data_IF_650618324298
#
_entry.id   IF_650618324298
#
_cell.length_a   1.000
_cell.length_b   1.000
_cell.length_c   1.000
_cell.angle_alpha   90.00
_cell.angle_beta   90.00
_cell.angle_gamma   90.00
#
_symmetry.space_group_name_H-M   'P 1'
#
loop_
_entity.id
_entity.type
_entity.pdbx_description
1 polymer ?
#
# COMPACT_ATOMS: atom_id res chain seq x y z
N UNK A 1 -18.52 2.59 10.88
CA UNK A 1 -17.51 1.90 9.87
C UNK A 1 -17.85 2.03 8.95
N UNK A 2 -16.20 2.31 7.72
CA UNK A 2 -16.60 2.32 6.52
C UNK A 2 -17.32 1.21 5.85
N UNK A 3 -18.07 0.80 5.56
CA UNK A 3 -18.88 -0.60 4.99
C UNK A 3 -18.22 -0.82 3.57
N UNK A 4 -17.39 -0.16 3.09
CA UNK A 4 -17.02 -0.59 1.81
C UNK A 4 -15.90 0.36 1.44
N UNK A 5 -14.48 -0.21 0.95
CA UNK A 5 -13.36 0.94 0.75
C UNK A 5 -13.40 0.11 -0.65
N UNK A 6 -12.93 0.99 -1.91
CA UNK A 6 -12.23 0.53 -3.21
C UNK A 6 -10.79 1.16 -3.37
N UNK A 7 -9.90 0.43 -4.18
CA UNK A 7 -9.09 1.15 -4.83
C UNK A 7 -9.23 2.41 -5.15
N UNK A 8 -8.12 3.84 -5.30
CA UNK A 8 -8.34 4.82 -6.25
C UNK A 8 -8.47 4.07 -7.89
N UNK A 9 -9.12 4.74 -8.31
CA UNK A 9 -9.12 4.44 -9.85
C UNK A 9 -8.00 4.48 -10.59
N UNK A 10 -6.98 4.87 -10.12
CA UNK A 10 -6.06 5.41 -11.04
C UNK A 10 -5.15 3.83 -10.88
N UNK A 11 -5.07 3.63 -9.30
CA UNK A 11 -4.00 2.50 -8.84
C UNK A 11 -4.65 1.35 -8.79
N UNK A 12 -6.32 0.72 -9.21
CA UNK A 12 -6.45 -0.17 -9.74
C UNK A 12 -6.49 -0.51 -11.40
N UNK A 13 -6.51 0.67 -11.95
CA UNK A 13 -6.13 0.56 -13.46
C UNK A 13 -4.62 0.51 -13.18
N UNK A 14 -3.57 0.74 -12.63
CA UNK A 14 -1.83 0.98 -12.50
C UNK A 14 -1.72 -1.09 -12.04
N UNK A 15 -2.70 -1.54 -11.19
CA UNK A 15 -2.71 -2.80 -10.75
C UNK A 15 -2.43 -4.01 -12.08
N UNK A 16 -4.17 -3.68 -12.15
CA UNK A 16 -4.98 -4.95 -13.03
C UNK A 16 -4.37 -4.79 -14.64
N UNK A 17 -4.55 -2.95 -15.32
CA UNK A 17 -4.09 -3.23 -16.83
C UNK A 17 -2.96 -2.79 -16.88
N UNK A 18 -1.64 -1.96 -16.06
CA UNK A 18 -0.31 -1.75 -16.54
C UNK A 18 0.32 -2.95 -16.32
N UNK A 19 0.13 -3.40 -14.74
CA UNK A 19 1.11 -4.44 -14.67
C UNK A 19 0.64 -5.47 -14.67
N UNK A 20 -0.53 -6.05 -14.94
CA UNK A 20 -1.03 -7.03 -15.52
C UNK A 20 -1.34 -8.08 -14.32
N UNK A 21 -1.63 -7.77 -12.95
CA UNK A 21 -1.86 -8.31 -11.65
C UNK A 21 -3.48 -9.35 -12.11
N UNK A 22 -3.46 -10.09 -11.72
CA UNK A 22 -4.93 -11.28 -11.56
C UNK A 22 -5.01 -11.33 -10.54
N UNK A 23 -7.00 -11.04 -9.99
CA UNK A 23 -7.35 -11.97 -9.22
C UNK A 23 -7.15 -13.68 -9.09
N UNK A 24 -6.63 -14.30 -8.20
CA UNK A 24 -6.49 -15.88 -8.46
C UNK A 24 -6.23 -16.04 -7.10
N UNK A 25 -7.34 -16.49 -6.42
CA UNK A 25 -7.42 -17.46 -4.71
C UNK A 25 -6.85 -18.69 -5.08
N UNK A 26 -5.90 -18.90 -4.69
CA UNK A 26 -5.18 -20.17 -4.25
C UNK A 26 -5.19 -20.70 -3.28
N UNK A 27 -5.74 -21.42 -2.39
CA UNK A 27 -5.46 -22.30 -1.22
C UNK A 27 -4.03 -23.20 -1.13
N UNK A 28 -3.24 -22.94 -1.69
CA UNK A 28 -2.31 -23.85 -1.37
C UNK A 28 -0.85 -23.09 -0.43
N UNK A 29 -0.04 -23.93 0.29
CA UNK A 29 1.04 -23.27 0.77
C UNK A 29 1.78 -22.08 0.23
N UNK A 30 1.99 -21.23 0.76
CA UNK A 30 2.36 -19.81 0.33
C UNK A 30 3.60 -19.72 1.04
N UNK A 31 4.66 -20.27 0.36
CA UNK A 31 6.01 -20.26 1.02
C UNK A 31 6.41 -19.37 -0.52
N UNK A 32 6.55 -17.58 -0.59
CA UNK A 32 6.26 -16.44 -1.17
C UNK A 32 7.48 -16.31 -1.71
N UNK A 33 8.63 -16.89 -0.56
CA UNK A 33 9.97 -16.31 -0.82
C UNK A 33 10.64 -16.39 -2.10
N UNK A 34 10.58 -17.68 -2.73
CA UNK A 34 10.90 -18.26 -4.16
C UNK A 34 9.94 -17.98 -5.45
N UNK A 35 8.67 -16.89 -5.02
CA UNK A 35 8.18 -17.13 -6.03
C UNK A 35 8.05 -15.92 -7.02
N UNK A 36 7.98 -16.53 -8.23
CA UNK A 36 8.32 -15.18 -9.36
C UNK A 36 7.65 -14.35 -10.17
N UNK A 37 7.92 -13.40 -11.02
CA UNK A 37 7.44 -12.55 -10.83
C UNK A 37 5.74 -12.90 -11.42
N UNK A 38 5.22 -13.69 -12.04
CA UNK A 38 4.20 -14.01 -12.24
C UNK A 38 3.25 -14.13 -11.35
N UNK A 39 3.37 -15.11 -10.15
CA UNK A 39 3.24 -15.86 -9.04
C UNK A 39 3.09 -14.66 -8.27
N UNK A 40 4.20 -13.15 -7.90
CA UNK A 40 3.92 -12.22 -6.99
C UNK A 40 2.99 -11.51 -7.86
N UNK A 41 2.72 -11.42 -9.24
CA UNK A 41 1.63 -10.46 -9.98
C UNK A 41 -0.23 -10.88 -9.49
N UNK A 42 -0.08 -12.09 -9.50
CA UNK A 42 -1.29 -12.99 -9.09
C UNK A 42 -1.41 -12.59 -7.44
N UNK A 43 -0.41 -12.64 -6.35
CA UNK A 43 -0.83 -12.00 -5.64
C UNK A 43 -0.98 -10.65 -5.36
N UNK A 44 -0.52 -9.28 -6.00
CA UNK A 44 -0.60 -8.26 -6.03
C UNK A 44 -1.87 -7.79 -6.56
N UNK A 45 -2.47 -9.36 -7.61
CA UNK A 45 -4.15 -8.95 -7.93
C UNK A 45 -4.69 -9.20 -6.69
N UNK A 46 -4.91 -10.40 -5.90
CA UNK A 46 -5.59 -10.83 -4.96
C UNK A 46 -5.53 -10.17 -3.47
N UNK A 47 -4.38 -10.12 -2.77
CA UNK A 47 -4.06 -9.82 -1.43
C UNK A 47 -3.88 -8.39 -1.49
N UNK A 48 -3.48 -7.46 -2.44
CA UNK A 48 -3.15 -6.23 -1.73
C UNK A 48 -4.59 -5.10 -1.85
N UNK A 49 -5.53 -5.46 -2.56
CA UNK A 49 -6.57 -4.66 -2.49
C UNK A 49 -6.87 -4.91 -0.69
N UNK A 50 -7.03 -6.19 -0.63
CA UNK A 50 -7.72 -6.29 0.99
C UNK A 50 -6.42 -5.71 1.88
N UNK A 51 -5.29 -5.99 1.81
CA UNK A 51 -4.49 -5.10 2.36
C UNK A 51 -4.99 -3.61 2.85
N UNK A 52 -4.43 -3.15 1.64
CA UNK A 52 -4.64 -1.68 1.28
C UNK A 52 -6.16 -1.85 2.38
N UNK A 53 -7.15 -1.92 1.89
CA UNK A 53 -8.53 -1.97 2.47
C UNK A 53 -8.12 -1.77 4.03
N UNK A 54 -7.76 -3.03 4.54
CA UNK A 54 -7.67 -3.07 6.12
C UNK A 54 -6.66 -2.34 6.41
N UNK A 55 -5.74 -1.94 6.31
CA UNK A 55 -4.40 -0.94 6.88
C UNK A 55 -5.52 0.55 6.46
N UNK A 56 -6.22 1.21 5.54
CA UNK A 56 -6.59 2.06 5.51
C UNK A 56 -7.68 2.36 6.31
N UNK A 57 -8.49 1.41 6.66
CA UNK A 57 -9.64 0.96 7.90
C UNK A 57 -9.09 1.46 9.32
N UNK A 58 -8.10 0.80 9.44
CA UNK A 58 -7.40 0.74 11.46
C UNK A 58 -6.75 1.78 11.06
N UNK A 59 -6.23 2.78 9.97
CA UNK A 59 -5.30 3.72 10.42
C UNK A 59 -6.36 4.94 10.13
N UNK A 60 -7.13 5.21 9.35
CA UNK A 60 -8.09 6.13 9.36
C UNK A 60 -9.33 5.99 10.78
N UNK A 61 -9.28 5.47 11.26
CA UNK A 61 -9.90 5.04 12.24
C UNK A 61 -9.31 5.58 13.69
N UNK A 62 -8.19 4.69 13.73
CA UNK A 62 -7.30 5.59 14.56
C UNK A 62 -6.40 6.80 14.74
N UNK A 63 -6.63 6.95 13.66
CA UNK A 63 -5.96 9.38 13.68
C UNK A 63 -7.22 10.06 13.70
N UNK A 64 -8.60 8.87 13.56
CA UNK A 64 -9.90 10.10 13.84
C UNK A 64 -9.80 10.21 15.33
N UNK A 65 -9.41 8.72 16.22
CA UNK A 65 -9.32 9.17 17.87
C UNK A 65 -7.85 10.05 18.30
N UNK A 66 -7.38 9.77 17.46
CA UNK A 66 -6.17 10.21 17.66
C UNK A 66 -5.48 11.32 16.80
N UNK A 67 -6.15 12.77 16.61
CA UNK A 67 -6.02 13.64 15.90
C UNK A 67 -4.50 14.19 16.27
N UNK A 68 -3.83 14.68 17.47
CA UNK A 68 -2.59 14.81 17.37
C UNK A 68 -1.55 13.83 17.45
N UNK A 69 -1.44 12.88 16.97
CA UNK A 69 -0.82 11.85 16.85
C UNK A 69 0.40 12.13 16.13
N UNK A 70 0.55 12.79 15.21
CA UNK A 70 1.24 13.42 14.78
C UNK A 70 1.85 15.17 14.81
N UNK A 71 1.38 15.71 15.43
CA UNK A 71 1.37 16.88 15.84
C UNK A 71 2.72 17.17 15.83
N UNK A 72 3.14 18.78 15.60
CA UNK A 72 3.94 19.42 15.45
C UNK A 72 5.41 18.46 14.17
N UNK A 73 5.13 17.85 13.87
CA UNK A 73 5.72 16.54 12.54
C UNK A 73 5.20 17.26 11.22
N UNK A 74 6.22 17.30 10.30
CA UNK A 74 6.41 17.48 9.23
C UNK A 74 6.64 16.68 8.19
N UNK A 75 7.27 15.36 8.69
CA UNK A 75 8.25 13.90 8.45
C UNK A 75 8.08 13.35 8.80
N UNK A 76 7.62 12.08 7.79
CA UNK A 76 7.21 10.55 8.19
C UNK A 76 8.20 9.43 8.13
N UNK A 77 8.71 9.06 8.67
CA UNK A 77 9.65 7.72 8.27
C UNK A 77 8.70 6.44 8.61
N UNK A 78 8.98 5.40 7.62
CA UNK A 78 7.89 4.64 7.52
C UNK A 78 9.16 3.06 7.31
N UNK A 79 9.13 2.07 7.81
CA UNK A 79 10.16 0.82 7.47
C UNK A 79 9.19 -0.08 8.12
N UNK A 80 9.16 -1.08 6.67
CA UNK A 80 8.13 -2.14 6.64
C UNK A 80 9.09 -3.67 6.45
N UNK A 81 9.06 -4.52 7.46
CA UNK A 81 9.32 -5.76 7.34
C UNK A 81 8.48 -7.00 6.67
N UNK A 82 8.85 -8.01 5.95
CA UNK A 82 8.12 -8.52 5.10
C UNK A 82 7.28 -8.01 4.24
N UNK A 83 7.38 -7.03 4.04
CA UNK A 83 6.18 -5.99 3.31
C UNK A 83 6.03 -5.95 1.94
N UNK A 84 5.65 -7.26 1.43
CA UNK A 84 5.35 -7.98 0.32
C UNK A 84 4.95 -7.02 -0.96
N UNK A 85 4.36 -6.93 -1.54
CA UNK A 85 3.64 -5.17 -2.47
C UNK A 85 3.30 -4.42 -1.85
N UNK A 86 3.26 -4.29 -0.91
CA UNK A 86 3.12 -2.87 -0.25
C UNK A 86 1.68 -2.43 0.04
N UNK A 87 0.48 -3.20 0.17
CA UNK A 87 -1.06 -2.85 0.42
C UNK A 87 -1.22 -2.07 1.59
N UNK A 88 -0.51 -2.86 2.65
CA UNK A 88 -0.64 -2.15 4.18
C UNK A 88 -0.05 -0.83 4.21
N UNK A 89 1.11 -0.62 3.70
CA UNK A 89 2.19 0.72 3.36
C UNK A 89 1.04 1.58 2.53
N UNK A 90 0.38 1.40 1.43
CA UNK A 90 -0.44 2.39 0.53
C UNK A 90 -1.61 2.50 1.57
N UNK A 91 -1.93 2.07 2.31
CA UNK A 91 -3.60 1.84 3.39
C UNK A 91 -3.01 3.23 4.06
N UNK A 92 -1.75 2.92 4.83
CA UNK A 92 -1.57 4.04 5.77
C UNK A 92 -1.03 5.40 5.16
N UNK A 93 -0.26 5.07 3.96
CA UNK A 93 -0.33 6.38 2.96
C UNK A 93 -1.38 7.25 3.12
N UNK A 94 -2.27 6.82 2.67
CA UNK A 94 -3.15 7.11 2.25
C UNK A 94 -4.50 7.55 3.66
N UNK A 95 -4.52 7.31 4.23
CA UNK A 95 -4.76 7.41 5.86
C UNK A 95 -4.37 8.85 6.34
N UNK A 96 -3.15 8.78 6.13
CA UNK A 96 -1.70 9.88 6.36
C UNK A 96 -2.49 10.95 5.89
N UNK A 97 -2.53 11.19 4.92
CA UNK A 97 -2.89 12.26 3.59
C UNK A 97 -4.21 12.49 3.71
N UNK A 98 -4.84 12.04 4.22
CA UNK A 98 -6.03 12.28 4.11
C UNK A 98 -6.48 12.91 5.70
N UNK A 99 -5.72 12.94 6.90
CA UNK A 99 -5.70 12.77 8.01
C UNK A 99 -4.73 14.22 8.62
N UNK A 100 -3.66 13.94 8.14
CA UNK A 100 -2.91 15.20 8.63
C UNK A 100 -2.31 15.94 7.13
N UNK A 101 -2.53 16.68 6.98
CA UNK A 101 -1.91 18.09 5.99
C UNK A 101 -0.70 18.61 6.50
N UNK A 102 -0.22 18.52 7.61
CA UNK A 102 0.96 18.92 7.95
C UNK A 102 2.36 18.01 7.69
N UNK A 103 1.86 16.44 7.48
CA UNK A 103 2.89 15.96 7.06
C UNK A 103 3.13 15.90 5.01
N UNK A 104 4.76 16.67 5.21
CA UNK A 104 4.77 16.84 4.02
C UNK A 104 5.87 16.20 2.85
N UNK A 105 6.35 15.42 4.13
CA UNK A 105 7.31 13.97 3.72
C UNK A 105 7.24 12.91 4.13
N UNK A 106 7.15 12.00 3.14
CA UNK A 106 7.25 10.58 3.99
C UNK A 106 8.05 9.67 3.16
N UNK A 107 9.17 9.08 4.18
CA UNK A 107 10.45 8.29 3.97
C UNK A 107 9.63 6.62 3.90
N UNK A 108 9.34 5.63 2.99
CA UNK A 108 9.20 4.24 3.34
C UNK A 108 10.61 3.54 2.73
N UNK A 109 10.65 2.32 3.56
CA UNK A 109 11.84 1.78 3.74
C UNK A 109 11.37 0.29 3.73
N UNK A 110 11.46 -0.49 3.20
CA UNK A 110 10.72 -1.97 2.53
C UNK A 110 12.07 -2.76 2.71
N UNK A 111 11.90 -4.10 3.02
CA UNK A 111 12.76 -5.00 3.45
C UNK A 111 11.80 -6.53 3.40
N UNK A 112 12.11 -7.24 2.30
CA UNK A 112 11.34 -8.63 2.10
C UNK A 112 12.12 -9.53 1.28
N UNK A 113 12.15 -10.99 1.81
CA UNK A 113 12.61 -11.98 1.37
C UNK A 113 12.69 -12.21 -0.47
N UNK A 114 11.07 -12.11 -0.65
CA UNK A 114 11.11 -11.82 -2.70
C UNK A 114 11.62 -10.13 -2.96
N UNK A 115 12.47 -10.59 -3.98
CA UNK A 115 12.68 -9.08 -4.57
C UNK A 115 11.87 -8.96 -6.09
N UNK A 116 10.93 -10.29 -6.52
CA UNK A 116 9.77 -9.43 -7.38
C UNK A 116 9.19 -8.43 -6.54
N UNK A 117 8.15 -9.25 -5.58
CA UNK A 117 7.70 -8.30 -4.02
C UNK A 117 7.89 -6.27 -4.27
N UNK A 118 9.58 -6.82 -3.85
CA UNK A 118 9.90 -5.32 -4.11
C UNK A 118 10.04 -4.49 -4.35
N UNK A 119 10.56 -5.24 -6.03
CA UNK A 119 9.97 -4.47 -7.25
C UNK A 119 9.03 -3.41 -7.27
N UNK A 120 7.72 -4.14 -7.10
CA UNK A 120 6.58 -3.79 -7.33
C UNK A 120 6.31 -2.88 -6.16
N UNK A 121 6.41 -3.03 -5.35
CA UNK A 121 6.50 -2.14 -4.16
C UNK A 121 7.26 -0.80 -4.37
N UNK A 122 8.30 -0.90 -4.80
CA UNK A 122 8.92 0.52 -5.43
C UNK A 122 8.18 0.98 -6.68
N UNK A 123 7.79 0.58 -7.26
CA UNK A 123 7.00 0.73 -8.74
C UNK A 123 5.36 1.57 -8.07
N UNK A 124 5.07 0.74 -7.01
CA UNK A 124 3.54 1.42 -6.99
C UNK A 124 3.90 2.41 -5.93
N UNK A 125 5.30 2.73 -4.73
CA UNK A 125 5.46 3.92 -4.33
C UNK A 125 5.35 5.31 -5.02
N UNK A 126 6.36 4.85 -5.64
CA UNK A 126 7.05 5.77 -7.32
C UNK A 126 5.58 5.97 -7.57
N UNK A 127 4.80 5.72 -8.23
CA UNK A 127 3.54 5.99 -9.05
C UNK A 127 2.49 6.73 -8.07
N UNK A 128 2.40 6.49 -6.54
CA UNK A 128 1.69 6.94 -5.49
C UNK A 128 2.32 8.02 -5.36
N UNK A 129 3.72 8.65 -5.17
CA UNK A 129 4.52 9.73 -4.96
C UNK A 129 4.05 10.68 -5.87
N UNK A 130 3.97 10.66 -7.34
CA UNK A 130 3.98 11.13 -8.51
C UNK A 130 2.55 11.89 -8.37
N UNK A 131 1.45 10.39 -8.05
CA UNK A 131 -0.02 11.38 -7.68
C UNK A 131 0.18 12.01 -6.50
N UNK A 132 0.30 11.39 -5.84
CA UNK A 132 0.09 12.73 -4.49
C UNK A 132 0.18 14.11 -4.41
N UNK A 133 1.52 14.14 -5.31
CA UNK A 133 2.05 15.49 -5.20
C UNK A 133 1.66 16.24 -6.76
N UNK A 134 0.29 15.75 -7.23
CA UNK A 134 -0.25 16.29 -8.18
C UNK A 134 -1.95 16.82 -6.74
N UNK A 135 -1.74 18.41 -6.85
CA UNK A 135 -3.42 19.05 -6.24
C UNK A 135 -4.44 18.25 -7.83
N UNK A 136 -5.43 17.85 -7.23
CA UNK A 136 -5.91 17.76 -8.03
C UNK A 136 -7.53 18.88 -7.92
#
# INVERSE_FOLDING_TARGET
>A
MLTEVRLPEWLDNYIYCELGAKYCRSNSDMTVIDWDKSDVLNYLGTYFPRSYAEAYCIFSHYFTVHPDAFSGRDTLSVFDFGCGTGGEIIGLLTAVKKCFHNIKHIEVSGLDGNHHALRLLENIVERYSRKAGKKE
#
